data_IF_414994395534
#
_entry.id   IF_414994395534
#
_cell.length_a   1.000
_cell.length_b   1.000
_cell.length_c   1.000
_cell.angle_alpha   90.00
_cell.angle_beta   90.00
_cell.angle_gamma   90.00
#
_symmetry.space_group_name_H-M   'P 1'
#
loop_
_entity.id
_entity.type
_entity.pdbx_description
1 polymer ?
#
# COMPACT_ATOMS: atom_id res chain seq x y z
N UNK A 1 -69.56 -2.88 0.48
CA UNK A 1 -69.32 -1.45 -0.85
C UNK A 1 -68.01 -1.56 -0.52
N UNK A 2 -67.17 -2.42 -1.10
CA UNK A 2 -65.55 -2.72 -1.37
C UNK A 2 -65.04 -1.59 -2.23
N UNK A 3 -64.54 -1.21 -2.16
CA UNK A 3 -62.81 -1.41 -3.15
C UNK A 3 -62.01 -0.62 -2.39
N UNK A 4 -60.55 -1.20 -2.87
CA UNK A 4 -59.50 -1.38 -2.22
C UNK A 4 -58.49 -0.62 -3.04
N UNK A 5 -57.87 0.63 -2.71
CA UNK A 5 -56.75 1.53 -2.96
C UNK A 5 -56.07 0.68 -3.70
N UNK A 6 -55.78 0.34 -4.79
CA UNK A 6 -54.85 0.02 -6.02
C UNK A 6 -53.66 0.31 -6.11
N UNK A 7 -52.45 -0.11 -4.91
CA UNK A 7 -51.36 0.17 -5.36
C UNK A 7 -50.84 -0.36 -6.48
N UNK A 8 -50.12 0.66 -7.42
CA UNK A 8 -49.92 0.48 -8.65
C UNK A 8 -48.24 0.06 -8.37
N UNK A 9 -48.28 -1.38 -8.86
CA UNK A 9 -46.79 -2.09 -8.46
C UNK A 9 -46.21 -1.55 -10.14
N UNK A 10 -45.20 -0.29 -10.02
CA UNK A 10 -44.69 -0.24 -11.53
C UNK A 10 -43.49 -1.07 -11.71
N UNK A 11 -44.13 -2.46 -12.07
CA UNK A 11 -43.01 -3.43 -12.96
C UNK A 11 -41.98 -3.26 -13.74
N UNK A 12 -40.96 -2.21 -13.54
CA UNK A 12 -39.54 -1.51 -14.30
C UNK A 12 -38.81 -3.01 -14.33
N UNK A 13 -38.10 -2.80 -15.60
CA UNK A 13 -37.22 -3.98 -15.82
C UNK A 13 -36.31 -4.69 -14.33
N UNK A 14 -36.61 -5.99 -14.02
CA UNK A 14 -35.45 -6.60 -12.83
C UNK A 14 -34.25 -5.62 -13.04
N UNK A 15 -33.70 -5.63 -11.79
CA UNK A 15 -31.87 -5.16 -11.53
C UNK A 15 -31.34 -6.15 -12.44
N UNK A 16 -30.25 -5.80 -13.28
CA UNK A 16 -29.16 -6.78 -13.75
C UNK A 16 -28.50 -7.02 -12.23
N UNK A 17 -28.37 -8.20 -11.98
CA UNK A 17 -27.74 -8.85 -11.37
C UNK A 17 -27.57 -9.17 -9.85
N UNK A 18 -26.85 -9.35 -8.82
CA UNK A 18 -27.61 -9.30 -7.51
C UNK A 18 -27.82 -7.98 -6.86
N UNK A 19 -28.61 -7.82 -5.56
CA UNK A 19 -28.60 -6.91 -5.38
C UNK A 19 -27.46 -5.82 -5.10
N UNK A 20 -27.65 -4.10 -5.29
CA UNK A 20 -27.05 -3.02 -5.78
C UNK A 20 -26.40 -3.22 -3.95
N UNK A 21 -25.24 -3.13 -3.84
CA UNK A 21 -24.52 -2.90 -2.46
C UNK A 21 -24.86 -2.00 -1.74
N UNK A 22 -25.15 -2.18 -0.73
CA UNK A 22 -25.73 -1.49 0.60
C UNK A 22 -24.41 -0.38 0.75
N UNK A 23 -24.59 0.83 1.33
CA UNK A 23 -23.71 1.86 0.93
C UNK A 23 -22.97 1.62 2.48
N UNK A 24 -23.26 0.31 3.10
CA UNK A 24 -22.07 0.84 4.10
C UNK A 24 -21.08 -0.75 3.47
N UNK A 25 -21.40 -1.68 2.47
CA UNK A 25 -20.84 -2.67 2.26
C UNK A 25 -19.41 -1.84 0.72
N UNK A 26 -20.17 -0.82 -0.08
CA UNK A 26 -19.40 0.28 -0.67
C UNK A 26 -18.15 0.63 0.26
N UNK A 27 -18.63 1.09 1.18
CA UNK A 27 -17.20 2.36 2.01
C UNK A 27 -16.44 1.00 2.77
N UNK A 28 -16.80 -0.29 2.88
CA UNK A 28 -16.07 -1.28 3.62
C UNK A 28 -14.84 -1.46 1.97
N UNK A 29 -15.56 -1.55 1.00
CA UNK A 29 -14.60 -1.97 -0.41
C UNK A 29 -13.83 -0.99 -0.87
N UNK A 30 -13.90 0.30 -0.42
CA UNK A 30 -13.41 1.11 -0.69
C UNK A 30 -12.15 1.65 0.35
N UNK A 31 -12.55 1.46 1.55
CA UNK A 31 -11.49 1.34 2.68
C UNK A 31 -10.28 -0.17 1.98
N UNK A 32 -10.82 -0.61 2.09
CA UNK A 32 -10.28 -2.00 1.78
C UNK A 32 -9.24 -1.74 0.38
N UNK A 33 -9.64 -1.23 -0.51
CA UNK A 33 -8.71 -0.65 -1.57
C UNK A 33 -7.24 0.79 -1.45
N UNK A 34 -8.29 1.68 -0.54
CA UNK A 34 -7.66 2.94 -0.14
C UNK A 34 -6.63 1.73 0.83
N UNK A 35 -6.63 1.31 1.97
CA UNK A 35 -5.57 0.36 2.86
C UNK A 35 -4.57 -0.45 1.63
N UNK A 36 -4.87 -0.88 0.55
CA UNK A 36 -3.81 -1.73 -0.60
C UNK A 36 -3.24 -0.99 -1.13
N UNK A 37 -3.37 0.54 -1.62
CA UNK A 37 -2.81 1.49 -2.54
C UNK A 37 -1.82 2.15 -1.46
N UNK A 38 -2.11 2.23 0.25
CA UNK A 38 -1.27 2.85 0.74
C UNK A 38 -0.17 1.93 1.01
N UNK A 39 -0.45 0.75 0.88
CA UNK A 39 0.60 -0.61 1.48
C UNK A 39 1.14 -0.77 -0.03
N UNK A 40 1.15 -0.78 -1.41
CA UNK A 40 1.81 -0.93 -2.70
C UNK A 40 2.47 0.50 -2.81
N UNK A 41 2.15 1.85 -1.86
CA UNK A 41 2.64 2.61 -1.87
C UNK A 41 3.66 3.22 -1.43
N UNK A 42 3.60 2.44 -0.07
CA UNK A 42 4.70 2.13 1.08
C UNK A 42 5.54 1.30 0.40
N UNK A 43 5.45 -0.02 -0.28
CA UNK A 43 5.77 -1.07 -0.35
C UNK A 43 6.22 -1.66 0.63
N UNK A 44 7.88 -2.68 0.42
CA UNK A 44 8.31 -3.42 1.83
C UNK A 44 8.51 -2.57 2.99
N UNK A 45 8.06 -1.69 3.61
CA UNK A 45 8.92 -0.73 4.58
C UNK A 45 9.82 -1.95 5.78
N UNK A 46 9.19 -3.04 5.92
CA UNK A 46 10.30 -3.80 6.87
C UNK A 46 11.16 -4.45 6.28
N UNK A 47 11.07 -5.04 5.32
CA UNK A 47 12.50 -5.33 4.57
C UNK A 47 13.34 -3.73 3.82
N UNK A 48 12.45 -2.68 3.48
CA UNK A 48 13.15 -1.63 2.67
C UNK A 48 15.09 -1.38 3.37
N UNK A 49 15.41 -1.21 4.91
CA UNK A 49 16.75 -1.81 5.54
C UNK A 49 17.62 -2.15 4.85
N UNK A 50 17.07 -3.53 5.34
CA UNK A 50 17.60 -4.88 4.53
C UNK A 50 18.03 -4.76 3.05
N UNK A 51 17.31 -4.78 1.94
CA UNK A 51 17.21 -4.54 1.01
C UNK A 51 18.30 -3.44 0.57
N UNK A 52 18.28 -2.42 1.18
CA UNK A 52 19.38 -0.95 0.87
C UNK A 52 20.80 -1.63 1.49
N UNK A 53 20.71 -2.00 2.39
CA UNK A 53 22.26 -3.09 2.96
C UNK A 53 22.51 -4.22 2.17
N UNK A 54 21.95 -5.09 1.32
CA UNK A 54 21.85 -5.81 0.26
C UNK A 54 22.86 -4.98 -1.23
N UNK A 55 21.42 -4.30 -1.02
CA UNK A 55 22.25 -2.91 -2.61
C UNK A 55 24.02 -2.53 -2.78
N UNK A 56 24.10 -1.70 -1.23
CA UNK A 56 24.87 -1.32 -1.23
C UNK A 56 26.48 -2.06 -0.74
N UNK A 57 25.89 -3.51 -0.46
CA UNK A 57 27.30 -4.65 -0.51
C UNK A 57 27.74 -5.41 -1.95
N UNK A 58 26.73 -5.12 -2.79
CA UNK A 58 26.88 -5.29 -4.03
C UNK A 58 27.74 -4.25 -4.66
N UNK A 59 27.08 -3.10 -4.77
CA UNK A 59 28.15 -2.33 -5.20
C UNK A 59 29.54 -2.43 -4.70
N UNK A 60 29.75 -2.96 -3.86
CA UNK A 60 30.58 -2.25 -2.98
C UNK A 60 32.51 -2.99 -3.66
N UNK A 61 31.70 -4.26 -4.13
CA UNK A 61 32.73 -4.89 -4.74
C UNK A 61 32.91 -4.37 -6.72
N UNK A 62 31.78 -3.62 -7.08
CA UNK A 62 31.96 -3.42 -8.41
C UNK A 62 33.05 -2.43 -8.59
N UNK A 63 33.22 -1.40 -8.51
CA UNK A 63 34.53 -0.89 -8.18
C UNK A 63 35.04 0.21 -7.09
N UNK A 64 35.90 0.85 -7.93
CA UNK A 64 36.66 2.06 -6.26
C UNK A 64 35.36 2.94 -6.32
N UNK A 65 35.07 3.69 -7.47
CA UNK A 65 33.82 4.91 -7.33
C UNK A 65 32.68 4.01 -6.44
N UNK A 66 32.30 2.81 -6.51
CA UNK A 66 31.30 2.44 -6.05
C UNK A 66 31.10 1.93 -4.76
N UNK A 67 32.89 1.43 -4.37
CA UNK A 67 32.47 1.22 -3.19
C UNK A 67 32.73 2.26 -2.27
N UNK A 68 33.45 3.65 -2.86
CA UNK A 68 33.02 5.17 -1.90
C UNK A 68 31.88 5.43 -1.71
N UNK A 69 30.98 5.13 -2.75
CA UNK A 69 29.32 5.26 -2.81
C UNK A 69 28.90 4.43 -1.45
N UNK A 70 29.33 3.18 -1.83
CA UNK A 70 28.78 2.13 -0.96
C UNK A 70 28.88 2.70 0.93
N UNK A 71 30.35 3.05 0.76
CA UNK A 71 30.70 3.56 2.14
C UNK A 71 29.89 4.74 2.90
N UNK A 72 29.64 5.73 1.85
CA UNK A 72 28.53 7.10 2.41
C UNK A 72 27.27 6.68 2.20
N UNK A 73 26.77 5.52 1.89
CA UNK A 73 25.57 5.20 2.03
C UNK A 73 25.31 4.30 3.32
N UNK A 74 26.47 3.47 3.28
CA UNK A 74 26.84 2.64 4.70
C UNK A 74 26.59 3.46 6.11
N UNK A 75 27.26 4.30 5.99
CA UNK A 75 26.95 5.46 6.66
C UNK A 75 26.23 6.56 7.64
N UNK A 76 25.20 6.93 6.23
CA UNK A 76 24.25 7.62 6.50
C UNK A 76 22.88 6.76 6.87
N UNK A 77 22.64 5.40 6.37
CA UNK A 77 22.22 4.41 7.14
C UNK A 77 22.31 4.21 8.47
N UNK A 78 23.54 3.99 8.62
CA UNK A 78 23.86 3.78 9.94
C UNK A 78 23.83 4.86 11.10
N UNK A 79 23.79 6.27 10.63
CA UNK A 79 23.13 7.11 11.25
C UNK A 79 21.77 6.90 11.41
N UNK A 80 20.77 7.08 10.47
CA UNK A 80 19.65 6.83 10.58
C UNK A 80 19.26 5.73 11.61
N UNK A 81 19.60 4.94 11.27
CA UNK A 81 19.33 3.77 12.56
C UNK A 81 19.92 3.46 13.73
N UNK A 82 20.54 4.04 13.95
CA UNK A 82 21.44 4.04 14.95
C UNK A 82 22.39 2.88 15.52
N UNK A 83 23.08 2.44 14.17
CA UNK A 83 24.08 1.21 14.44
C UNK A 83 25.43 1.53 14.04
N UNK A 84 25.37 2.79 14.04
CA UNK A 84 27.48 3.24 13.68
C UNK A 84 27.22 4.38 14.64
N UNK A 85 27.93 4.57 15.74
CA UNK A 85 28.16 5.00 16.55
C UNK A 85 29.18 6.18 15.74
N UNK A 86 29.06 7.23 15.05
CA UNK A 86 30.33 8.27 14.45
C UNK A 86 31.34 9.44 15.38
N UNK A 87 31.56 8.95 15.65
CA UNK A 87 32.59 9.40 16.96
C UNK A 87 33.22 10.65 16.27
N UNK A 88 33.42 12.02 16.44
CA UNK A 88 33.77 13.15 15.46
C UNK A 88 35.03 12.68 16.03
#
# INVERSE_FOLDING_TARGET
MSDDCAKVAKRGRPPKGEQPMSVAERKRGQRTRDRRAAIDAIGDEQNAPLRALWAILRRAEASEPARLSAQRAWAEIGRRYCFVNVTK
#
